data_IF_689779432996
#
_entry.id   IF_689779432996
#
_cell.length_a   1.000
_cell.length_b   1.000
_cell.length_c   1.000
_cell.angle_alpha   90.00
_cell.angle_beta   90.00
_cell.angle_gamma   90.00
#
_symmetry.space_group_name_H-M   'P 1'
#
loop_
_entity.id
_entity.type
_entity.pdbx_description
1 polymer ?
#
# COMPACT_ATOMS: atom_id res chain seq x y z
N UNK A 1 27.00 -8.62 -2.26
CA UNK A 1 25.80 -7.34 -1.64
C UNK A 1 25.60 -7.39 -0.65
N UNK A 2 25.66 -7.15 0.36
CA UNK A 2 25.16 -7.48 1.47
C UNK A 2 23.78 -5.61 1.66
N UNK A 3 22.49 -5.54 2.20
CA UNK A 3 21.44 -5.24 2.07
C UNK A 3 21.25 -4.70 3.35
N UNK A 4 20.64 -3.72 4.09
CA UNK A 4 19.99 -3.28 5.31
C UNK A 4 18.49 -2.67 4.67
N UNK A 5 17.42 -3.17 4.83
CA UNK A 5 15.93 -2.95 4.82
C UNK A 5 15.25 -2.98 5.94
N UNK A 6 15.02 -1.34 6.00
CA UNK A 6 14.27 -0.73 6.69
C UNK A 6 13.13 -0.20 6.91
N UNK A 7 11.96 -0.82 7.31
CA UNK A 7 10.82 -0.64 6.93
C UNK A 7 9.88 -0.21 8.67
N UNK A 8 8.80 0.21 9.02
CA UNK A 8 8.18 0.65 10.39
C UNK A 8 6.52 -0.49 9.68
N UNK A 9 5.98 -1.00 10.89
CA UNK A 9 5.33 -2.70 11.32
C UNK A 9 3.79 -2.03 10.55
N UNK A 10 4.17 -1.63 9.44
CA UNK A 10 2.21 -1.12 8.68
C UNK A 10 2.51 -2.21 7.64
N UNK A 11 1.85 -3.33 7.79
CA UNK A 11 1.13 -4.08 6.70
C UNK A 11 1.07 -3.61 5.30
N UNK A 12 0.61 -2.19 4.85
CA UNK A 12 0.58 -1.89 3.65
C UNK A 12 1.62 -1.04 3.08
N UNK A 13 2.83 -1.20 3.94
CA UNK A 13 3.81 -0.80 3.32
C UNK A 13 5.05 -1.65 3.70
N UNK A 14 4.70 -3.32 3.85
CA UNK A 14 5.49 -4.26 4.51
C UNK A 14 5.66 -5.10 2.77
N UNK A 15 4.10 -5.68 3.38
CA UNK A 15 3.76 -6.70 2.43
C UNK A 15 4.56 -6.28 0.50
N UNK A 16 3.94 -5.10 0.06
CA UNK A 16 4.63 -4.86 -1.10
C UNK A 16 5.76 -5.41 -1.57
N UNK A 17 6.76 -5.15 -0.32
CA UNK A 17 7.99 -5.04 -0.69
C UNK A 17 8.58 -6.29 -0.50
N UNK A 18 8.04 -7.36 0.29
CA UNK A 18 8.69 -9.01 0.12
C UNK A 18 8.58 -9.69 -0.74
N UNK A 19 7.98 -9.10 -2.23
CA UNK A 19 8.44 -9.66 -3.57
C UNK A 19 9.75 -9.15 -3.96
N UNK A 20 10.23 -7.98 -3.67
CA UNK A 20 11.35 -7.09 -4.22
C UNK A 20 12.72 -8.22 -3.33
N UNK A 21 12.22 -8.15 -1.73
CA UNK A 21 13.08 -8.91 -1.00
C UNK A 21 13.50 -9.99 -1.38
N UNK A 22 12.69 -11.23 -1.56
CA UNK A 22 12.61 -12.69 -2.41
C UNK A 22 13.86 -12.68 -3.24
N UNK A 23 13.27 -11.41 -4.67
CA UNK A 23 13.88 -11.41 -5.22
C UNK A 23 15.41 -11.10 -5.78
N UNK A 24 15.89 -10.31 -4.45
CA UNK A 24 17.31 -10.11 -3.82
C UNK A 24 18.01 -11.02 -3.47
N UNK A 25 17.12 -11.90 -2.58
CA UNK A 25 18.03 -13.00 -1.78
C UNK A 25 18.14 -14.12 -3.01
N UNK A 26 16.78 -14.39 -4.07
CA UNK A 26 17.44 -15.39 -5.36
C UNK A 26 18.85 -14.96 -6.15
N UNK A 27 19.18 -13.77 -6.16
CA UNK A 27 19.96 -13.05 -7.03
C UNK A 27 21.48 -12.77 -5.85
N UNK A 28 21.50 -13.70 -4.87
CA UNK A 28 22.76 -14.16 -3.88
C UNK A 28 23.09 -12.84 -3.01
N UNK A 29 22.08 -11.80 -2.95
CA UNK A 29 21.94 -10.73 -2.09
C UNK A 29 22.07 -10.98 -0.76
N UNK A 30 22.82 -10.71 0.02
CA UNK A 30 22.40 -10.97 1.61
C UNK A 30 21.38 -9.93 2.26
N UNK A 31 19.89 -9.60 2.17
CA UNK A 31 19.11 -8.77 2.85
C UNK A 31 19.10 -9.07 4.52
N UNK A 32 19.14 -7.89 5.13
CA UNK A 32 18.43 -8.21 6.40
C UNK A 32 17.52 -7.33 6.47
N UNK A 33 16.42 -8.06 6.77
CA UNK A 33 14.88 -6.74 6.95
C UNK A 33 14.99 -6.34 8.26
N UNK A 34 15.13 -5.46 8.39
CA UNK A 34 15.42 -4.44 10.06
C UNK A 34 13.57 -4.28 10.14
N UNK A 35 12.80 -5.20 11.18
CA UNK A 35 11.34 -4.57 11.63
C UNK A 35 11.02 -5.43 12.67
N UNK A 36 10.00 -4.86 13.74
CA UNK A 36 9.48 -5.09 14.93
C UNK A 36 9.25 -6.97 14.68
N UNK A 37 8.92 -7.90 15.76
CA UNK A 37 9.20 -9.10 15.60
C UNK A 37 8.32 -10.20 15.02
N UNK A 38 6.59 -9.33 15.10
CA UNK A 38 5.53 -9.64 15.45
C UNK A 38 5.83 -9.97 13.51
N UNK A 39 6.82 -9.76 12.59
CA UNK A 39 6.74 -9.82 11.09
C UNK A 39 7.95 -11.13 10.51
N UNK A 40 8.59 -11.23 12.12
CA UNK A 40 9.78 -12.77 11.65
C UNK A 40 9.21 -13.38 11.03
N UNK A 41 8.32 -14.49 11.19
CA UNK A 41 8.07 -15.23 9.91
C UNK A 41 7.90 -15.14 8.61
N UNK A 42 7.15 -13.82 8.13
CA UNK A 42 6.64 -13.39 6.93
C UNK A 42 7.98 -13.02 6.38
N UNK A 43 9.07 -12.46 7.29
CA UNK A 43 10.07 -12.04 6.11
C UNK A 43 10.77 -13.25 6.02
N UNK A 44 10.86 -14.52 6.81
CA UNK A 44 11.64 -15.47 6.66
C UNK A 44 11.10 -16.27 5.51
N UNK A 45 9.79 -16.45 5.15
CA UNK A 45 9.54 -17.09 3.90
C UNK A 45 10.34 -16.38 2.78
N UNK A 46 10.52 -15.00 2.78
CA UNK A 46 11.92 -14.48 1.17
C UNK A 46 12.78 -14.89 1.51
N UNK A 47 13.37 -15.76 2.42
CA UNK A 47 14.79 -16.28 2.41
C UNK A 47 16.05 -14.95 3.09
N UNK A 48 15.03 -14.05 3.73
CA UNK A 48 15.86 -13.02 4.30
C UNK A 48 16.51 -13.21 5.42
N UNK A 49 17.60 -12.26 6.12
CA UNK A 49 18.24 -12.92 7.30
C UNK A 49 16.53 -11.37 8.23
N UNK A 50 16.33 -11.60 9.73
CA UNK A 50 15.69 -11.11 9.83
C UNK A 50 16.48 -10.49 11.04
N UNK A 51 16.21 -8.84 11.28
CA UNK A 51 16.93 -8.13 12.64
C UNK A 51 15.71 -7.68 13.67
N UNK A 52 16.00 -7.56 14.24
CA UNK A 52 14.56 -6.92 15.12
C UNK A 52 14.99 -5.58 15.75
N UNK A 53 13.48 -4.77 15.84
CA UNK A 53 14.03 -3.51 16.72
C UNK A 53 12.95 -3.09 17.73
N UNK A 54 12.61 -2.69 18.77
CA UNK A 54 11.77 -2.94 19.92
C UNK A 54 10.02 -2.35 19.23
N UNK A 55 9.21 -2.29 19.01
CA UNK A 55 7.75 -2.13 19.01
C UNK A 55 7.34 -1.24 20.13
N UNK A 56 7.08 -0.61 19.68
CA UNK A 56 5.83 0.73 20.69
C UNK A 56 4.67 1.42 19.99
N UNK A 57 3.58 1.51 20.40
CA UNK A 57 2.54 1.98 19.99
C UNK A 57 2.66 3.41 19.64
N UNK A 58 3.67 4.09 20.37
CA UNK A 58 4.02 5.62 19.84
C UNK A 58 5.09 5.76 18.66
N UNK A 59 4.54 6.31 17.74
CA UNK A 59 5.05 6.30 16.70
C UNK A 59 6.28 7.18 16.18
N UNK A 60 6.34 8.04 17.12
CA UNK A 60 7.69 8.73 17.44
C UNK A 60 9.10 8.01 18.01
N UNK A 61 8.84 7.25 18.89
CA UNK A 61 9.64 6.36 19.57
C UNK A 61 9.60 4.70 18.85
N UNK A 62 8.58 4.36 17.89
CA UNK A 62 9.01 3.56 16.92
C UNK A 62 10.20 3.51 16.07
N UNK A 63 9.84 5.12 15.59
CA UNK A 63 10.76 5.89 14.47
C UNK A 63 12.30 5.40 15.25
N UNK A 64 12.34 6.04 16.25
CA UNK A 64 13.73 6.35 16.97
C UNK A 64 14.47 4.58 17.13
N UNK A 65 13.58 3.56 17.81
CA UNK A 65 13.83 2.39 17.65
C UNK A 65 14.40 1.84 16.74
N UNK A 66 13.63 1.77 15.58
CA UNK A 66 14.48 1.47 14.34
C UNK A 66 15.71 2.24 13.88
N UNK A 67 15.45 3.81 14.37
CA UNK A 67 16.62 4.34 13.92
C UNK A 67 18.23 4.03 14.45
N UNK A 68 17.80 3.76 15.77
CA UNK A 68 18.80 3.57 16.76
C UNK A 68 19.66 1.94 16.13
N UNK A 69 18.43 0.63 16.07
CA UNK A 69 18.51 -0.29 15.66
C UNK A 69 19.79 -0.31 14.05
N UNK A 70 18.85 0.49 13.55
CA UNK A 70 19.86 0.83 12.06
C UNK A 70 21.41 1.50 11.50
N UNK A 71 21.62 2.20 13.28
CA UNK A 71 23.08 2.91 13.16
C UNK A 71 23.61 1.89 14.02
N UNK A 72 23.54 0.84 14.09
CA UNK A 72 24.29 -0.10 14.70
C UNK A 72 24.69 -1.02 14.03
N UNK A 73 23.61 -1.86 12.76
CA UNK A 73 23.93 -2.65 12.28
C UNK A 73 24.98 -2.15 10.47
N UNK A 74 24.03 -0.87 10.29
CA UNK A 74 24.78 -0.29 8.84
C UNK A 74 26.06 -0.35 8.50
N UNK A 75 27.17 0.13 9.21
CA UNK A 75 28.64 0.12 8.90
C UNK A 75 28.93 -1.40 8.14
N UNK A 76 28.42 -2.72 8.48
CA UNK A 76 28.24 -3.91 7.85
C UNK A 76 27.78 -4.26 6.33
N UNK A 77 27.08 -3.10 6.00
CA UNK A 77 25.83 -2.86 4.95
C UNK A 77 26.86 -2.12 3.60
N UNK A 78 26.49 -2.91 2.75
CA UNK A 78 26.75 -1.91 0.85
C UNK A 78 25.90 -1.20 1.11
N UNK A 79 24.26 -1.42 1.07
CA UNK A 79 22.91 -0.39 0.82
C UNK A 79 22.43 -0.44 1.65
N UNK A 80 21.70 0.97 1.77
CA UNK A 80 20.59 0.82 2.78
C UNK A 80 19.18 0.87 1.74
N UNK A 81 18.66 0.08 2.40
CA UNK A 81 16.68 0.23 1.24
C UNK A 81 15.80 0.86 2.24
N UNK A 82 14.88 1.59 2.09
CA UNK A 82 13.99 2.14 3.57
C UNK A 82 12.88 2.38 2.59
N UNK A 83 11.57 1.69 3.23
CA UNK A 83 10.32 2.93 3.45
C UNK A 83 9.93 4.17 3.29
N UNK A 84 9.46 4.83 2.76
CA UNK A 84 9.20 6.45 2.46
C UNK A 84 8.72 6.60 4.03
N UNK A 85 8.08 6.19 4.78
CA UNK A 85 7.63 6.43 6.25
C UNK A 85 8.55 6.40 6.69
N UNK A 86 9.64 5.61 6.82
CA UNK A 86 11.12 5.68 7.80
C UNK A 86 11.81 6.80 7.14
N UNK A 87 11.51 7.97 7.07
CA UNK A 87 12.30 8.65 6.71
C UNK A 87 13.46 9.30 7.03
N UNK A 88 13.47 8.35 8.65
CA UNK A 88 15.14 8.66 8.74
C UNK A 88 16.21 7.68 7.96
N UNK A 89 15.75 7.18 6.83
CA UNK A 89 16.66 6.05 6.61
C UNK A 89 17.84 6.50 5.58
N UNK A 90 17.80 7.60 4.92
CA UNK A 90 18.60 8.33 4.16
C UNK A 90 19.50 8.98 4.84
N UNK A 91 19.25 9.47 6.02
CA UNK A 91 20.14 9.99 6.91
C UNK A 91 20.96 8.82 8.01
N UNK A 92 20.64 7.70 8.49
CA UNK A 92 21.06 6.11 8.65
C UNK A 92 22.50 6.17 8.00
N UNK A 93 21.92 6.44 6.04
CA UNK A 93 22.85 5.64 5.02
C UNK A 93 24.09 7.33 5.15
N UNK A 94 23.76 8.44 5.05
CA UNK A 94 24.26 9.01 5.01
C UNK A 94 25.58 9.33 6.29
N UNK A 95 25.04 9.09 7.39
CA UNK A 95 26.18 9.00 8.27
C UNK A 95 27.21 7.87 8.12
N UNK A 96 27.17 6.72 7.80
CA UNK A 96 27.75 6.18 7.18
C UNK A 96 28.43 5.55 5.84
N UNK A 97 27.95 7.27 5.01
CA UNK A 97 28.83 6.97 3.59
C UNK A 97 27.64 6.08 3.12
N UNK A 98 27.22 5.59 2.94
CA UNK A 98 26.50 4.10 2.28
C UNK A 98 25.21 5.18 1.00
N UNK A 99 24.96 3.93 -0.06
CA UNK A 99 24.30 4.42 -0.79
C UNK A 99 23.02 4.29 -0.32
N UNK A 100 21.95 4.62 -0.73
CA UNK A 100 20.52 4.40 -0.62
C UNK A 100 19.27 4.64 -1.62
N UNK A 101 18.76 3.51 -1.00
CA UNK A 101 17.40 3.62 -2.28
C UNK A 101 16.32 3.81 -0.92
N UNK A 102 15.41 4.38 -1.70
CA UNK A 102 14.14 4.81 -1.21
C UNK A 102 12.63 4.10 -1.58
N UNK A 103 12.06 3.57 -1.15
CA UNK A 103 10.70 2.91 -1.90
C UNK A 103 9.37 3.31 -1.13
N UNK A 104 8.57 3.79 -2.79
CA UNK A 104 7.17 4.26 -2.09
C UNK A 104 6.08 3.32 -2.41
N UNK A 105 5.73 2.18 -1.43
CA UNK A 105 4.28 1.81 -1.92
C UNK A 105 3.40 2.59 -1.73
N UNK A 106 3.04 3.53 -2.08
CA UNK A 106 1.89 4.23 -2.14
C UNK A 106 2.53 5.34 -3.14
N UNK A 107 2.02 6.78 -3.89
CA UNK A 107 2.45 7.57 -4.55
C UNK A 107 3.90 8.23 -4.30
N UNK A 108 4.22 8.35 -5.19
CA UNK A 108 6.14 9.01 -4.76
C UNK A 108 5.04 10.89 -4.57
N UNK A 109 6.04 11.11 -3.97
CA UNK A 109 5.42 12.51 -2.91
C UNK A 109 6.01 13.70 -3.48
N UNK A 110 5.35 14.88 -4.02
CA UNK A 110 5.80 16.13 -4.36
C UNK A 110 4.99 16.90 -3.43
N UNK A 111 5.28 18.24 -3.55
CA UNK A 111 4.34 19.44 -2.67
C UNK A 111 3.18 19.59 -2.95
N UNK A 112 2.57 19.02 -4.11
CA UNK A 112 1.03 19.05 -4.22
C UNK A 112 1.00 17.98 -3.78
N UNK A 113 1.19 16.39 -3.89
CA UNK A 113 0.69 15.50 -3.62
C UNK A 113 0.35 15.09 -1.77
N UNK A 114 1.54 15.81 -1.69
CA UNK A 114 1.60 16.25 0.36
C UNK A 114 0.99 17.14 0.93
N UNK A 115 -0.03 18.12 0.14
CA UNK A 115 -1.06 19.09 0.39
C UNK A 115 -2.01 18.46 0.14
N UNK A 116 -2.44 17.58 -0.73
CA UNK A 116 -3.49 16.76 -0.76
C UNK A 116 -3.84 15.96 0.35
N UNK A 117 -2.86 15.45 0.81
CA UNK A 117 -2.41 14.19 1.79
C UNK A 117 -3.26 14.51 3.20
N UNK A 118 -1.97 15.64 3.20
CA UNK A 118 -2.46 16.79 4.76
C UNK A 118 -3.81 17.04 4.86
N UNK A 119 -4.27 17.31 3.28
CA UNK A 119 -6.03 18.23 3.55
C UNK A 119 -6.86 17.52 3.70
N UNK A 120 -6.00 15.69 3.58
CA UNK A 120 -7.54 15.12 3.78
C UNK A 120 -8.04 14.93 4.78
N UNK A 121 -9.04 14.58 4.94
CA UNK A 121 -9.45 13.69 5.97
C UNK A 121 -9.23 12.65 7.02
N UNK A 122 -8.37 12.96 8.07
CA UNK A 122 -7.85 11.64 8.82
C UNK A 122 -6.50 12.02 9.72
N UNK A 123 -5.90 11.12 10.04
CA UNK A 123 -5.13 11.36 11.03
C UNK A 123 -3.86 12.71 10.93
N UNK A 124 -3.74 12.04 9.51
CA UNK A 124 -2.61 13.30 9.07
C UNK A 124 -2.91 14.79 9.05
N UNK A 125 -4.12 14.96 8.95
CA UNK A 125 -3.96 16.28 9.00
C UNK A 125 -4.46 17.09 10.29
N UNK A 126 -3.45 17.06 11.68
CA UNK A 126 -3.17 17.03 12.33
C UNK A 126 -1.38 17.98 12.03
N UNK A 127 -1.05 17.53 10.85
CA UNK A 127 -0.04 18.21 10.65
C UNK A 127 0.10 19.08 9.38
N UNK A 128 -1.58 19.71 8.89
CA UNK A 128 -1.59 20.89 8.69
C UNK A 128 -1.05 22.17 9.71
N UNK A 129 -0.77 21.72 11.12
CA UNK A 129 -0.24 23.06 11.65
C UNK A 129 1.42 22.54 11.78
N UNK A 130 2.12 23.69 11.42
CA UNK A 130 3.72 23.75 11.27
C UNK A 130 3.81 23.30 12.40
N UNK A 131 3.44 24.16 13.44
CA UNK A 131 3.85 23.79 15.23
C UNK A 131 3.83 22.52 15.21
N UNK A 132 2.62 21.82 15.07
CA UNK A 132 3.22 20.31 15.10
C UNK A 132 3.40 19.23 14.61
N UNK A 133 3.51 19.77 13.30
CA UNK A 133 4.76 19.38 12.36
C UNK A 133 6.43 19.07 12.81
N UNK A 134 6.19 20.68 13.55
CA UNK A 134 8.14 21.14 14.30
C UNK A 134 8.22 20.20 15.35
N UNK A 135 7.51 20.04 16.30
CA UNK A 135 7.21 19.65 17.49
C UNK A 135 7.28 17.85 17.66
N UNK A 136 6.66 17.44 16.79
CA UNK A 136 6.83 15.54 16.42
C UNK A 136 8.21 15.61 15.94
N UNK A 137 8.79 16.49 14.63
CA UNK A 137 9.72 15.67 14.15
C UNK A 137 10.83 16.37 15.67
N UNK A 138 10.71 17.14 16.31
CA UNK A 138 11.74 17.56 17.46
C UNK A 138 11.77 16.25 18.34
N UNK A 139 11.21 15.88 18.86
CA UNK A 139 10.45 14.70 19.34
C UNK A 139 11.33 13.16 18.77
N UNK A 140 11.19 13.15 16.93
CA UNK A 140 11.55 12.29 16.70
C UNK A 140 13.43 12.65 16.66
N UNK A 141 13.55 13.61 16.51
CA UNK A 141 14.94 13.91 16.14
C UNK A 141 15.36 14.25 17.76
N UNK A 142 14.72 14.16 18.69
CA UNK A 142 16.14 14.00 20.01
C UNK A 142 17.04 13.17 20.25
N UNK A 143 18.13 13.20 20.20
CA UNK A 143 18.92 12.21 19.68
C UNK A 143 19.68 12.17 18.88
N UNK A 144 19.42 12.77 17.92
CA UNK A 144 19.18 12.36 16.12
C UNK A 144 19.51 13.75 15.96
N UNK A 145 21.12 13.57 15.03
CA UNK A 145 21.49 14.89 14.17
C UNK A 145 20.71 15.37 12.84
N UNK A 146 19.41 15.76 12.92
CA UNK A 146 18.56 15.93 11.37
C UNK A 146 18.45 17.52 11.62
N UNK A 147 19.00 17.80 10.11
CA UNK A 147 19.00 19.29 10.07
C UNK A 147 17.82 19.55 9.23
N UNK A 148 16.31 18.97 9.40
CA UNK A 148 15.36 19.22 9.21
C UNK A 148 14.74 19.90 10.33
N UNK A 149 13.34 20.26 10.23
CA UNK A 149 12.53 21.12 11.24
C UNK A 149 11.77 20.65 11.30
N UNK A 150 11.20 19.66 9.76
CA UNK A 150 9.98 19.40 9.59
C UNK A 150 10.23 18.13 8.76
N UNK A 151 9.71 16.57 9.49
CA UNK A 151 9.50 15.33 8.45
C UNK A 151 9.09 15.21 7.02
N UNK A 152 8.10 16.09 6.96
CA UNK A 152 7.59 16.34 5.23
C UNK A 152 8.56 17.18 4.34
N UNK A 153 9.42 17.49 5.00
CA UNK A 153 10.38 18.88 4.34
C UNK A 153 11.64 17.66 4.04
N UNK A 154 11.83 16.50 5.10
CA UNK A 154 12.70 15.59 4.47
C UNK A 154 12.85 14.25 3.66
N UNK A 155 11.24 14.03 3.06
CA UNK A 155 10.69 12.87 2.43
C UNK A 155 11.12 13.97 1.27
N UNK A 156 10.18 15.35 1.06
CA UNK A 156 10.47 16.29 -0.06
C UNK A 156 11.62 16.83 -0.48
N UNK A 157 12.46 17.24 0.11
CA UNK A 157 13.57 17.94 -0.49
C UNK A 157 14.99 17.02 0.03
N UNK A 158 14.88 16.35 0.58
CA UNK A 158 15.98 15.27 1.02
C UNK A 158 15.89 13.37 0.19
N UNK A 159 15.69 13.42 -1.57
CA UNK A 159 15.41 12.61 -1.62
C UNK A 159 16.56 11.65 -1.65
N UNK A 160 17.31 10.39 -1.84
CA UNK A 160 18.11 9.48 -2.28
C UNK A 160 18.19 9.64 -4.24
N UNK A 161 19.20 9.31 -4.38
CA UNK A 161 19.95 9.47 -5.85
C UNK A 161 18.21 8.08 -6.71
N UNK A 162 18.24 7.18 -5.95
CA UNK A 162 17.14 5.90 -6.28
C UNK A 162 15.94 5.91 -5.53
N UNK A 163 14.83 6.04 -6.24
CA UNK A 163 13.59 5.91 -5.56
C UNK A 163 12.81 5.24 -6.42
N UNK A 164 11.95 4.01 -5.94
CA UNK A 164 11.33 2.64 -6.18
C UNK A 164 9.64 3.42 -5.79
N UNK A 165 9.08 3.02 -7.10
CA UNK A 165 7.61 3.03 -6.76
C UNK A 165 7.10 2.64 -7.02
N UNK A 166 5.67 1.54 -6.23
CA UNK A 166 5.04 0.24 -6.47
C UNK A 166 3.64 0.81 -7.38
N UNK A 167 3.76 2.00 -8.65
CA UNK A 167 2.85 2.11 -9.32
C UNK A 167 3.71 2.34 -10.34
N UNK A 168 2.44 2.55 -11.73
CA UNK A 168 2.88 3.18 -12.84
C UNK A 168 2.60 4.16 -13.42
N UNK A 169 3.26 4.57 -14.18
CA UNK A 169 3.56 6.30 -14.57
C UNK A 169 2.49 6.74 -14.69
N UNK A 170 1.25 6.38 -15.68
CA UNK A 170 0.43 6.83 -15.61
C UNK A 170 -0.78 6.92 -14.51
N UNK A 171 -0.77 6.23 -13.50
CA UNK A 171 -1.61 6.39 -12.31
C UNK A 171 -1.24 7.10 -11.40
N UNK A 172 0.51 7.60 -11.27
CA UNK A 172 0.96 8.75 -10.56
C UNK A 172 0.39 10.09 -11.34
N UNK A 173 -0.35 10.96 -10.41
CA UNK A 173 -0.47 12.56 -10.34
C UNK A 173 0.80 13.08 -10.38
N UNK A 174 1.24 14.14 -11.34
CA UNK A 174 2.06 15.03 -11.83
C UNK A 174 3.24 13.83 -11.84
N UNK A 175 3.21 13.26 -12.96
CA UNK A 175 4.14 11.96 -13.19
C UNK A 175 5.32 13.21 -13.87
N UNK A 176 5.10 13.92 -14.69
CA UNK A 176 6.08 14.33 -15.19
C UNK A 176 7.48 15.63 -13.91
N UNK A 177 6.98 15.83 -12.80
CA UNK A 177 7.97 16.23 -11.60
C UNK A 177 8.79 15.03 -11.08
N UNK A 178 8.68 13.52 -11.14
CA UNK A 178 9.50 12.74 -11.22
C UNK A 178 10.77 12.48 -12.44
N UNK A 179 11.58 12.82 -12.23
CA UNK A 179 12.86 12.74 -13.49
C UNK A 179 12.87 10.90 -13.63
N UNK A 180 13.00 10.69 -14.72
CA UNK A 180 13.31 9.26 -14.96
C UNK A 180 14.39 8.61 -14.37
N UNK A 181 15.57 8.91 -14.17
CA UNK A 181 16.95 8.83 -14.02
C UNK A 181 16.59 8.53 -12.39
N UNK A 182 16.10 9.09 -11.32
CA UNK A 182 16.17 9.33 -10.20
C UNK A 182 14.43 8.24 -9.65
N UNK A 183 13.55 8.12 -10.04
CA UNK A 183 12.35 7.42 -10.02
C UNK A 183 11.77 6.26 -10.98
N UNK A 184 12.12 5.01 -10.70
CA UNK A 184 11.50 4.19 -11.18
C UNK A 184 10.27 3.81 -11.01
N UNK A 185 9.36 4.06 -11.69
CA UNK A 185 7.98 3.36 -11.52
C UNK A 185 7.82 1.78 -12.05
N UNK A 186 7.27 0.94 -10.70
CA UNK A 186 7.93 -0.85 -10.82
C UNK A 186 6.68 -0.77 -11.40
N UNK A 187 5.42 -0.48 -11.42
CA UNK A 187 3.95 -1.34 -11.42
C UNK A 187 3.69 -2.25 -10.10
N UNK A 188 2.40 -2.93 -10.39
CA UNK A 188 2.18 -3.56 -9.23
C UNK A 188 3.07 -4.57 -8.68
N UNK A 189 3.29 -4.72 -7.36
CA UNK A 189 3.54 -5.90 -6.72
C UNK A 189 2.82 -6.64 -6.34
N UNK A 190 3.17 -7.71 -7.26
CA UNK A 190 2.03 -9.18 -6.38
C UNK A 190 3.34 -10.25 -6.02
N UNK A 191 3.04 -10.09 -4.90
CA UNK A 191 3.90 -11.22 -3.92
C UNK A 191 3.03 -12.54 -3.80
N UNK A 192 3.00 -13.56 -4.10
CA UNK A 192 2.54 -14.45 -3.95
C UNK A 192 2.37 -14.76 -2.10
N UNK A 193 1.66 -14.55 -1.62
CA UNK A 193 1.48 -14.75 0.03
C UNK A 193 1.55 -16.28 -0.31
N UNK A 194 1.88 -16.82 0.72
CA UNK A 194 1.91 -18.60 1.54
C UNK A 194 -0.16 -18.50 1.17
N UNK A 195 -0.80 -19.22 0.16
CA UNK A 195 -1.73 -19.74 0.05
C UNK A 195 -1.98 -19.84 1.41
N UNK A 196 -3.44 -19.28 1.89
CA UNK A 196 -4.11 -19.99 2.87
C UNK A 196 -4.92 -21.12 2.01
N UNK A 197 -4.39 -22.58 2.18
CA UNK A 197 -4.76 -23.57 1.55
C UNK A 197 -6.47 -24.07 1.83
N UNK A 198 -6.69 -23.68 3.34
CA UNK A 198 -8.02 -23.50 3.97
C UNK A 198 -9.36 -22.98 2.88
N UNK A 199 -8.55 -21.59 1.92
CA UNK A 199 -10.04 -21.02 1.38
C UNK A 199 -10.07 -21.97 0.02
N UNK A 200 -11.70 -22.32 -0.15
CA UNK A 200 -12.37 -22.68 -1.30
C UNK A 200 -13.37 -21.64 -2.44
N UNK A 201 -12.54 -21.35 -3.02
CA UNK A 201 -13.47 -20.45 -3.80
C UNK A 201 -14.63 -20.97 -4.41
N UNK A 202 -15.67 -20.17 -4.08
CA UNK A 202 -16.54 -20.62 -4.10
C UNK A 202 -17.48 -20.68 -5.94
N UNK A 203 -17.86 -21.03 -6.33
CA UNK A 203 -18.21 -20.72 -7.92
C UNK A 203 -18.78 -20.03 -8.41
N UNK A 204 -18.31 -19.54 -9.40
CA UNK A 204 -18.81 -18.13 -10.03
C UNK A 204 -20.12 -18.88 -10.90
N UNK A 205 -21.34 -18.31 -10.55
CA UNK A 205 -22.33 -18.46 -11.34
C UNK A 205 -23.23 -17.41 -11.56
N UNK A 206 -23.09 -15.92 -11.71
CA UNK A 206 -23.43 -14.98 -11.75
C UNK A 206 -22.33 -13.96 -11.88
N UNK A 207 -22.44 -12.47 -12.09
CA UNK A 207 -21.61 -11.44 -11.84
C UNK A 207 -20.97 -11.34 -10.55
N UNK A 208 -19.73 -11.39 -10.39
CA UNK A 208 -19.43 -11.52 -8.69
C UNK A 208 -18.42 -10.04 -8.34
N UNK A 209 -19.40 -9.37 -7.22
CA UNK A 209 -18.99 -8.31 -6.45
C UNK A 209 -18.33 -8.29 -5.25
N UNK A 210 -16.84 -8.49 -5.20
CA UNK A 210 -15.87 -8.64 -3.84
C UNK A 210 -15.61 -6.82 -3.15
N UNK A 211 -16.54 -7.34 -2.01
CA UNK A 211 -16.42 -6.46 -0.88
C UNK A 211 -15.45 -6.27 0.28
N UNK A 212 -14.44 -5.66 0.38
CA UNK A 212 -13.39 -5.29 0.97
C UNK A 212 -12.85 -4.06 1.60
N UNK A 213 -12.78 -3.51 2.71
CA UNK A 213 -12.64 -2.52 3.48
C UNK A 213 -10.84 -2.26 3.96
N UNK A 214 -10.42 -3.61 3.78
CA UNK A 214 -8.32 -3.44 4.16
C UNK A 214 -8.84 -4.25 5.59
N UNK A 215 -7.67 -3.74 6.40
CA UNK A 215 -7.29 -3.92 7.82
C UNK A 215 -7.60 -3.20 8.71
N UNK A 216 -7.55 -1.97 8.16
CA UNK A 216 -8.17 -0.68 9.58
C UNK A 216 -9.50 -0.35 9.04
N UNK A 217 -10.18 -0.56 8.69
CA UNK A 217 -11.36 0.45 8.09
C UNK A 217 -12.52 -0.86 7.94
N UNK A 218 -12.23 -1.45 8.67
CA UNK A 218 -13.41 -3.36 9.01
C UNK A 218 -14.69 -2.91 9.58
N UNK A 219 -14.18 -2.40 10.96
CA UNK A 219 -15.28 -2.19 12.10
C UNK A 219 -16.46 -1.31 11.72
N UNK A 220 -17.04 -1.63 10.39
CA UNK A 220 -18.04 -0.51 10.09
C UNK A 220 -19.79 -1.79 9.88
N UNK A 221 -20.03 -2.10 10.61
CA UNK A 221 -20.98 -3.11 10.69
C UNK A 221 -22.03 -2.26 9.92
N UNK A 222 -22.65 -1.10 9.86
CA UNK A 222 -23.64 -0.53 9.36
C UNK A 222 -23.56 -0.39 7.83
N UNK A 223 -22.09 -0.31 7.09
CA UNK A 223 -21.92 -0.46 5.57
C UNK A 223 -22.20 -1.62 5.44
N UNK A 224 -21.18 -2.83 6.10
CA UNK A 224 -21.92 -4.11 5.47
C UNK A 224 -23.07 -4.66 5.33
N UNK A 225 -24.78 -3.96 6.26
CA UNK A 225 -25.79 -3.99 6.30
C UNK A 225 -26.45 -3.26 4.79
N UNK A 226 -25.73 -1.68 4.64
CA UNK A 226 -25.88 -1.51 3.90
C UNK A 226 -25.39 -2.02 2.37
N UNK A 227 -24.50 -2.94 1.79
CA UNK A 227 -24.20 -3.96 1.34
C UNK A 227 -25.10 -4.83 1.09
N UNK A 228 -25.71 -5.57 2.12
CA UNK A 228 -26.57 -6.81 1.86
C UNK A 228 -27.86 -6.21 1.22
N UNK A 229 -28.11 -5.44 1.90
CA UNK A 229 -29.38 -4.76 1.48
C UNK A 229 -29.48 -3.73 0.18
N UNK A 230 -28.14 -3.50 -0.52
CA UNK A 230 -27.84 -3.20 -2.10
C UNK A 230 -28.23 -4.34 -3.03
N UNK A 231 -28.05 -5.17 -2.69
CA UNK A 231 -27.49 -6.46 -3.40
C UNK A 231 -28.61 -7.76 -3.40
N UNK A 232 -29.12 -7.98 -2.07
CA UNK A 232 -30.59 -8.94 -1.74
C UNK A 232 -30.69 -9.33 -2.58
N UNK A 233 -31.90 -8.73 -3.66
CA UNK A 233 -32.57 -9.33 -4.76
C UNK A 233 -31.74 -8.79 -5.83
N UNK A 234 -30.59 -8.19 -6.48
CA UNK A 234 -29.87 -8.34 -7.25
C UNK A 234 -29.17 -9.83 -8.17
N UNK A 235 -29.22 -10.13 -9.51
CA UNK A 235 -28.83 -11.19 -9.59
C UNK A 235 -26.80 -10.74 -9.78
N UNK A 236 -26.54 -11.11 -8.37
CA UNK A 236 -25.01 -11.26 -8.51
C UNK A 236 -24.83 -11.68 -7.40
N UNK A 237 -23.75 -12.44 -7.70
CA UNK A 237 -22.70 -12.90 -6.33
C UNK A 237 -21.80 -12.26 -5.69
N UNK A 238 -22.24 -11.84 -4.00
CA UNK A 238 -21.42 -11.06 -3.56
C UNK A 238 -20.46 -12.05 -2.52
N UNK A 239 -19.09 -11.22 -2.08
CA UNK A 239 -18.45 -12.11 -1.42
C UNK A 239 -17.87 -11.12 -0.54
N UNK A 240 -18.01 -10.89 0.62
CA UNK A 240 -17.25 -9.91 1.77
C UNK A 240 -16.15 -10.31 2.60
N UNK A 241 -15.14 -9.73 2.86
CA UNK A 241 -14.03 -10.05 3.97
C UNK A 241 -14.36 -8.56 4.75
N UNK A 242 -15.08 -9.20 5.72
CA UNK A 242 -15.47 -7.98 6.60
C UNK A 242 -13.92 -7.77 8.13
N UNK A 243 -13.12 -8.71 8.03
CA UNK A 243 -12.05 -8.83 9.16
C UNK A 243 -12.50 -9.01 10.06
N UNK A 244 -11.70 -9.21 11.45
CA UNK A 244 -11.61 -9.88 12.36
C UNK A 244 -12.35 -9.53 13.55
N UNK A 245 -12.56 -8.25 13.08
CA UNK A 245 -13.06 -7.59 14.56
C UNK A 245 -15.06 -7.11 14.19
N UNK A 246 -15.33 -7.43 13.31
CA UNK A 246 -16.72 -7.71 12.54
C UNK A 246 -17.04 -9.20 13.38
N UNK A 247 -17.90 -8.88 14.61
CA UNK A 247 -19.34 -10.54 14.25
C UNK A 247 -19.96 -10.29 13.28
N UNK A 248 -20.10 -11.66 12.38
CA UNK A 248 -20.42 -11.82 11.34
C UNK A 248 -22.45 -11.64 11.81
N UNK A 249 -22.46 -12.14 13.13
CA UNK A 249 -23.90 -12.66 13.41
C UNK A 249 -24.57 -11.12 13.62
N UNK A 250 -23.78 -10.03 13.81
CA UNK A 250 -24.56 -8.72 14.05
C UNK A 250 -24.91 -7.58 12.71
N UNK A 251 -24.61 -9.03 11.53
CA UNK A 251 -24.77 -8.73 10.38
C UNK A 251 -26.72 -8.71 9.92
N UNK A 252 -27.65 -9.49 10.59
CA UNK A 252 -28.63 -10.23 10.39
C UNK A 252 -28.67 -11.18 9.53
N UNK A 253 -29.85 -11.71 8.92
CA UNK A 253 -29.83 -12.56 8.04
C UNK A 253 -28.59 -12.14 6.43
N UNK A 254 -28.47 -12.99 5.79
CA UNK A 254 -27.06 -12.94 4.97
C UNK A 254 -28.01 -13.79 3.72
N UNK A 255 -28.58 -13.23 2.95
CA UNK A 255 -29.17 -13.68 1.74
C UNK A 255 -28.63 -14.69 0.79
N UNK A 256 -29.00 -15.88 0.21
CA UNK A 256 -27.99 -16.40 -0.53
C UNK A 256 -27.12 -16.66 -1.35
N UNK A 257 -27.47 -15.15 -2.02
CA UNK A 257 -26.23 -14.71 -3.42
C UNK A 257 -24.91 -14.20 -2.12
N UNK A 258 -24.95 -14.29 -1.11
CA UNK A 258 -23.65 -13.80 -0.18
C UNK A 258 -22.72 -14.94 0.23
N UNK A 259 -21.41 -14.36 0.21
CA UNK A 259 -20.61 -15.54 0.97
C UNK A 259 -19.96 -14.43 2.32
N UNK A 260 -19.66 -14.83 2.94
CA UNK A 260 -19.46 -13.70 4.31
C UNK A 260 -18.29 -14.12 5.00
N UNK A 261 -16.96 -13.88 5.14
CA UNK A 261 -15.77 -14.28 5.64
C UNK A 261 -14.91 -13.22 6.60
N UNK A 262 -14.29 -14.08 7.11
CA UNK A 262 -13.64 -13.03 8.34
C UNK A 262 -12.14 -12.14 7.76
N UNK A 263 -11.61 -13.39 6.30
CA UNK A 263 -10.55 -13.21 5.85
C UNK A 263 -10.39 -13.65 4.38
N UNK A 264 -10.50 -13.43 2.96
CA UNK A 264 -10.07 -13.95 1.86
C UNK A 264 -9.25 -13.32 1.38
N UNK A 265 -8.51 -14.53 0.28
CA UNK A 265 -6.92 -14.04 -0.59
C UNK A 265 -7.28 -13.00 -1.59
N UNK A 266 -7.39 -12.35 -1.15
CA UNK A 266 -7.50 -10.71 -1.90
C UNK A 266 -6.89 -11.43 -3.55
N UNK A 267 -5.60 -11.69 -3.92
CA UNK A 267 -5.27 -11.76 -5.30
C UNK A 267 -5.70 -12.73 -6.19
N UNK A 268 -6.16 -14.03 -5.49
CA UNK A 268 -7.15 -14.60 -5.70
C UNK A 268 -9.00 -14.48 -6.05
N UNK A 269 -9.33 -13.88 -5.42
CA UNK A 269 -10.83 -13.06 -5.18
C UNK A 269 -10.60 -12.00 -6.59
N UNK A 270 -9.65 -11.27 -6.53
CA UNK A 270 -9.66 -10.28 -7.72
C UNK A 270 -9.42 -10.61 -8.96
N UNK A 271 -8.54 -11.92 -9.42
CA UNK A 271 -8.78 -12.66 -10.82
C UNK A 271 -10.57 -13.20 -11.02
N UNK A 272 -11.27 -13.41 -10.26
CA UNK A 272 -12.60 -13.78 -10.36
C UNK A 272 -13.75 -12.83 -10.43
N UNK A 273 -13.48 -11.49 -9.92
CA UNK A 273 -14.00 -10.52 -9.63
C UNK A 273 -15.07 -9.49 -10.68
N UNK A 274 -15.71 -8.99 -11.14
CA UNK A 274 -16.33 -8.14 -11.84
C UNK A 274 -15.96 -7.06 -11.08
N UNK A 275 -16.43 -6.10 -9.79
CA UNK A 275 -16.40 -5.27 -9.52
C UNK A 275 -15.75 -5.03 -7.79
N UNK A 276 -15.14 -4.21 -7.51
CA UNK A 276 -14.59 -4.12 -6.36
C UNK A 276 -14.99 -3.36 -5.60
N UNK A 277 -15.61 -3.39 -4.19
CA UNK A 277 -16.12 -2.41 -3.57
C UNK A 277 -14.50 -2.27 -2.38
N UNK A 278 -14.18 -1.04 -2.29
CA UNK A 278 -13.10 -0.95 -1.33
C UNK A 278 -12.71 0.48 -1.09
N UNK A 279 -11.99 0.21 -0.15
CA UNK A 279 -11.11 1.52 0.91
C UNK A 279 -10.90 2.56 0.42
N UNK A 280 -10.02 1.60 -0.67
CA UNK A 280 -9.26 2.66 -1.86
C UNK A 280 -7.51 3.10 -1.28
N UNK A 281 -7.31 1.96 -0.08
CA UNK A 281 -5.86 1.70 -0.15
C UNK A 281 -5.11 1.51 -1.21
N UNK A 282 -3.92 1.95 -1.45
CA UNK A 282 -2.58 1.66 -2.73
C UNK A 282 -2.75 0.23 -2.74
N UNK A 283 -2.08 -0.61 -2.02
CA UNK A 283 -2.36 -2.09 -2.18
C UNK A 283 -3.94 -3.05 -2.94
N UNK A 284 -4.96 -2.27 -2.36
CA UNK A 284 -5.99 -2.76 -3.23
C UNK A 284 -6.13 -2.20 -4.68
N UNK A 285 -5.68 -1.11 -4.90
CA UNK A 285 -6.18 -0.64 -6.15
C UNK A 285 -5.41 -0.87 -7.08
N UNK A 286 -3.92 -1.10 -6.79
CA UNK A 286 -2.73 -1.67 -8.23
C UNK A 286 -3.18 -3.22 -8.08
N UNK A 287 -3.29 -3.69 -7.06
CA UNK A 287 -3.88 -5.54 -7.24
C UNK A 287 -5.18 -5.65 -7.98
N UNK A 288 -6.03 -4.68 -7.78
CA UNK A 288 -7.14 -4.45 -8.67
C UNK A 288 -6.99 -3.94 -10.02
N UNK A 289 -6.28 -2.99 -10.73
CA UNK A 289 -5.71 -2.66 -11.64
C UNK A 289 -4.95 -3.84 -12.25
N UNK A 290 -4.38 -4.38 -11.42
CA UNK A 290 -3.26 -5.54 -11.77
C UNK A 290 -4.32 -6.36 -12.76
N UNK A 291 -5.22 -7.48 -12.00
CA UNK A 291 -6.56 -7.52 -12.51
C UNK A 291 -6.96 -7.32 -13.22
N UNK A 292 -7.18 -6.33 -13.93
CA UNK A 292 -8.87 -5.51 -14.51
C UNK A 292 -10.16 -5.52 -13.74
N UNK A 293 -9.78 -5.12 -12.53
CA UNK A 293 -11.28 -4.99 -12.08
C UNK A 293 -11.34 -3.69 -11.58
N UNK A 294 -12.50 -3.31 -12.30
CA UNK A 294 -13.39 -1.76 -11.68
C UNK A 294 -13.44 -1.53 -10.65
N UNK A 295 -13.51 -0.37 -9.87
CA UNK A 295 -13.60 -0.60 -8.35
C UNK A 295 -14.87 0.65 -8.47
N UNK A 296 -15.46 0.65 -7.10
CA UNK A 296 -15.86 1.39 -5.74
C UNK A 296 -15.37 1.74 -5.00
N UNK A 297 -14.94 3.21 -5.19
CA UNK A 297 -14.34 3.37 -3.55
C UNK A 297 -14.79 4.44 -3.09
N UNK A 298 -14.85 3.77 -1.36
CA UNK A 298 -15.24 4.77 -0.47
C UNK A 298 -14.21 4.33 0.60
N UNK A 299 -13.59 6.01 0.53
CA UNK A 299 -12.54 6.58 1.19
C UNK A 299 -12.82 7.01 2.39
N UNK A 300 -11.43 6.73 3.48
CA UNK A 300 -12.12 6.79 4.75
C UNK A 300 -10.75 8.47 5.47
N UNK A 301 -9.34 7.18 5.07
CA UNK A 301 -8.39 8.07 5.88
C UNK A 301 -7.05 7.60 5.02
N UNK A 302 -6.38 8.92 5.40
CA UNK A 302 -4.85 8.68 4.63
C UNK A 302 -4.88 9.56 3.59
N UNK A 303 -4.29 8.41 2.31
CA UNK A 303 -4.20 8.45 0.97
C UNK A 303 -4.95 8.09 0.51
N UNK A 304 -6.62 7.43 0.63
CA UNK A 304 -7.67 6.81 0.62
C UNK A 304 -8.37 7.90 -0.41
N UNK A 305 -8.50 9.28 0.21
CA UNK A 305 -9.13 10.12 -0.84
C UNK A 305 -7.90 10.46 -2.02
N UNK A 306 -7.80 11.10 -1.87
CA UNK A 306 -6.83 10.91 -3.41
C UNK A 306 -6.40 9.87 -4.08
N UNK A 307 -6.51 8.73 -3.90
CA UNK A 307 -6.61 7.85 -4.68
C UNK A 307 -8.10 7.56 -4.83
N UNK A 308 -8.78 7.66 -4.00
CA UNK A 308 -9.75 7.44 -5.12
C UNK A 308 -10.13 8.96 -6.01
N UNK A 309 -10.12 9.87 -5.62
CA UNK A 309 -9.97 10.74 -7.06
C UNK A 309 -9.34 10.51 -8.23
N UNK A 310 -8.03 9.98 -7.96
CA UNK A 310 -7.18 9.60 -9.18
C UNK A 310 -8.34 8.32 -10.04
N UNK A 311 -8.61 7.58 -9.23
CA UNK A 311 -9.47 6.33 -9.68
C UNK A 311 -10.55 7.10 -10.71
N UNK A 312 -11.13 7.90 -10.31
CA UNK A 312 -12.85 9.17 -11.04
C UNK A 312 -11.70 9.65 -12.14
N UNK A 313 -10.75 10.12 -12.04
CA UNK A 313 -10.06 11.11 -13.17
C UNK A 313 -9.26 10.14 -14.25
N UNK A 314 -9.48 9.01 -13.87
CA UNK A 314 -8.59 8.14 -15.01
C UNK A 314 -9.82 7.29 -15.63
N UNK A 315 -11.29 7.40 -15.00
CA UNK A 315 -12.53 6.39 -15.04
C UNK A 315 -12.06 4.69 -14.88
N UNK A 316 -11.14 4.39 -13.74
CA UNK A 316 -11.49 3.37 -13.56
C UNK A 316 -12.23 2.50 -12.62
N UNK A 317 -13.28 3.83 -12.13
CA UNK A 317 -13.92 3.13 -11.36
C UNK A 317 -14.88 4.14 -10.68
N UNK A 318 -15.36 4.38 -10.00
CA UNK A 318 -16.18 5.41 -8.87
C UNK A 318 -16.15 5.77 -7.50
N UNK A 319 -15.99 6.74 -6.95
CA UNK A 319 -15.96 6.97 -5.70
C UNK A 319 -17.43 7.28 -4.95
N UNK A 320 -17.54 6.68 -3.41
CA UNK A 320 -18.84 6.87 -2.95
C UNK A 320 -18.35 7.76 -1.49
N UNK A 321 -19.20 8.75 -0.98
CA UNK A 321 -18.97 9.11 -0.28
C UNK A 321 -19.30 8.76 1.51
N UNK A 322 -18.75 8.24 2.21
CA UNK A 322 -18.79 7.20 3.19
C UNK A 322 -20.05 7.72 4.57
N UNK A 323 -19.83 9.00 4.26
CA UNK A 323 -21.17 9.95 5.33
C UNK A 323 -21.95 9.78 4.44
N UNK A 324 -22.41 9.87 3.12
CA UNK A 324 -23.76 9.99 2.78
C UNK A 324 -24.43 8.89 1.79
N UNK A 325 -23.46 7.94 1.98
CA UNK A 325 -23.91 6.74 1.27
C UNK A 325 -25.11 5.97 1.57
N UNK A 326 -26.00 5.65 0.96
CA UNK A 326 -27.10 4.77 0.98
C UNK A 326 -27.07 3.15 0.52
N UNK A 327 -27.60 2.63 0.76
CA UNK A 327 -28.04 0.88 -0.03
C UNK A 327 -28.53 1.35 -1.26
N UNK A 328 -28.89 2.22 -1.68
CA UNK A 328 -29.52 2.56 -3.52
C UNK A 328 -28.34 3.07 -3.85
N UNK A 329 -27.40 3.74 -3.50
CA UNK A 329 -26.50 4.89 -4.16
C UNK A 329 -25.34 3.55 -4.14
N UNK A 330 -24.99 2.71 -3.71
CA UNK A 330 -24.10 1.30 -3.42
C UNK A 330 -24.49 0.75 -4.43
N UNK A 331 -26.09 0.64 -5.22
CA UNK A 331 -26.65 -0.91 -5.75
C UNK A 331 -26.66 0.07 -7.42
N UNK A 332 -26.87 1.23 -7.18
CA UNK A 332 -27.16 2.02 -8.55
C UNK A 332 -25.43 2.06 -9.25
N UNK A 333 -24.49 2.88 -7.64
CA UNK A 333 -23.39 2.91 -8.63
C UNK A 333 -22.43 1.71 -9.19
N UNK A 334 -22.86 0.69 -8.60
CA UNK A 334 -22.04 -0.95 -9.12
C UNK A 334 -22.40 -1.38 -10.23
N UNK A 335 -23.91 -1.22 -10.19
CA UNK A 335 -24.52 -1.70 -11.41
C UNK A 335 -24.56 -1.09 -12.90
N UNK A 336 -23.72 0.38 -12.61
CA UNK A 336 -23.46 1.15 -13.44
C UNK A 336 -22.28 0.80 -13.89
N UNK A 337 -21.04 0.99 -13.15
CA UNK A 337 -19.86 0.79 -12.96
C UNK A 337 -19.36 -0.89 -13.98
N UNK A 338 -20.16 -2.06 -13.19
CA UNK A 338 -20.57 -3.44 -13.90
C UNK A 338 -20.80 -2.87 -15.97
N UNK A 339 -21.41 -2.06 -16.05
CA UNK A 339 -22.50 -2.27 -17.23
C UNK A 339 -21.31 -1.03 -18.13
N UNK A 340 -20.61 -0.22 -17.63
CA UNK A 340 -19.81 1.16 -18.53
C UNK A 340 -18.63 0.12 -19.28
N UNK A 341 -18.79 -0.01 -20.25
CA UNK A 341 -17.60 0.07 -21.33
C UNK A 341 -16.38 0.86 -21.34
N UNK A 342 -17.04 1.94 -21.31
CA UNK A 342 -15.60 2.82 -21.02
C UNK A 342 -15.02 2.87 -19.98
N UNK A 343 -15.23 2.40 -18.70
CA UNK A 343 -14.47 2.11 -17.99
C UNK A 343 -13.71 0.76 -17.97
N UNK A 344 -14.51 -0.01 -18.53
CA UNK A 344 -13.77 -1.22 -18.83
C UNK A 344 -12.53 -1.38 -19.31
N UNK A 345 -12.81 -0.77 -20.63
CA UNK A 345 -11.44 -0.65 -21.50
C UNK A 345 -10.40 0.34 -20.80
N UNK A 346 -10.76 1.43 -19.64
CA UNK A 346 -9.70 2.28 -19.61
C UNK A 346 -9.16 1.08 -18.43
N UNK A 347 -9.72 0.28 -17.53
CA UNK A 347 -9.35 -1.03 -16.65
C UNK A 347 -8.47 -1.15 -17.49
N UNK A 348 -8.58 -2.28 -18.71
CA UNK A 348 -7.99 -3.14 -19.42
C UNK A 348 -6.55 -2.50 -19.65
N UNK A 349 -6.93 -1.24 -20.02
CA UNK A 349 -5.42 -0.27 -20.56
C UNK A 349 -4.33 -0.10 -19.15
N UNK A 350 -5.12 -0.09 -18.41
CA UNK A 350 -4.03 -0.12 -16.82
C UNK A 350 -3.60 -1.35 -16.50
N UNK A 351 -4.33 -2.43 -16.79
CA UNK A 351 -4.13 -3.60 -16.22
C UNK A 351 -2.57 -3.97 -17.06
N UNK A 352 -3.16 -3.97 -18.96
CA UNK A 352 -1.88 -4.24 -19.59
C UNK A 352 -0.32 -3.04 -18.79
N UNK A 353 -0.45 -1.98 -18.65
CA UNK A 353 0.65 -1.53 -18.01
C UNK A 353 0.96 -1.51 -16.81
N UNK A 354 0.54 -2.62 -15.68
CA UNK A 354 0.39 -2.97 -14.79
C UNK A 354 1.50 -4.14 -14.69
N UNK A 355 1.03 -5.22 -15.66
CA UNK A 355 1.71 -5.97 -15.71
C UNK A 355 2.95 -6.20 -17.23
N UNK A 356 3.04 -5.06 -17.54
CA UNK A 356 3.80 -4.49 -18.77
C UNK A 356 5.20 -5.15 -18.05
N UNK A 357 5.84 -5.23 -17.06
CA UNK A 357 6.40 -5.68 -16.42
C UNK A 357 6.46 -6.45 -15.02
N UNK A 358 7.15 -7.50 -14.34
CA UNK A 358 7.54 -7.91 -13.21
C UNK A 358 8.12 -6.85 -12.16
N UNK A 359 7.81 -6.42 -11.27
CA UNK A 359 7.91 -4.86 -10.72
C UNK A 359 9.12 -5.54 -9.72
N UNK A 360 9.03 -6.68 -8.74
CA UNK A 360 10.00 -7.43 -8.25
C UNK A 360 11.35 -7.31 -9.01
N UNK A 361 11.22 -8.07 -10.18
CA UNK A 361 12.39 -8.80 -11.29
C UNK A 361 12.92 -7.35 -11.72
N UNK A 362 12.19 -6.58 -12.21
CA UNK A 362 12.65 -4.43 -12.46
C UNK A 362 13.49 -3.95 -11.33
N UNK A 363 12.36 -4.13 -10.47
CA UNK A 363 13.49 -3.41 -9.20
C UNK A 363 14.73 -4.16 -8.61
N UNK A 364 14.61 -5.43 -8.78
CA UNK A 364 15.89 -5.97 -8.69
C UNK A 364 16.66 -5.78 -9.56
N UNK A 365 16.77 -5.72 -10.51
CA UNK A 365 17.52 -4.91 -11.98
C UNK A 365 18.02 -3.61 -11.95
N UNK A 366 17.14 -2.75 -11.68
CA UNK A 366 17.42 -1.48 -11.02
C UNK A 366 18.34 -1.28 -10.25
N UNK A 367 18.14 -1.68 -8.58
CA UNK A 367 19.26 -2.17 -7.59
C UNK A 367 20.62 -2.11 -8.01
N UNK A 368 20.63 -3.77 -8.46
CA UNK A 368 21.88 -4.03 -8.77
C UNK A 368 22.60 -2.88 -9.82
N UNK A 369 22.27 -2.64 -11.16
CA UNK A 369 22.07 -0.99 -11.93
C UNK A 369 23.09 -0.26 -11.08
N UNK A 370 21.86 0.43 -10.03
CA UNK A 370 22.34 1.30 -9.40
C UNK A 370 23.47 0.81 -8.43
N UNK A 371 23.31 -0.09 -8.20
CA UNK A 371 25.06 -0.58 -7.27
C UNK A 371 26.29 -0.69 -7.49
N UNK A 372 26.07 -1.03 -9.54
CA UNK A 372 27.51 -0.85 -10.19
C UNK A 372 28.38 0.57 -10.12
N UNK A 373 27.45 1.32 -9.77
CA UNK A 373 28.19 2.50 -10.16
C UNK A 373 29.11 2.42 -8.85
N UNK A 374 29.26 1.76 -7.76
CA UNK A 374 30.02 1.82 -6.46
C UNK A 374 30.99 1.07 -6.25
N UNK A 375 30.79 -0.03 -6.82
CA UNK A 375 31.42 -1.63 -6.97
C UNK A 375 33.07 -0.95 -7.59
#
# INVERSE_FOLDING_TARGET
MKILFINLPFSGHIIPTLGLVQELVKRNMKVTYLLTSDWKEKISYTGAEFSEYQDNKKLSVQMKNAYYAAVKLVSDYDLVIYEQFFFLGKHVAEKFNKPAVRIFTSLASNELIMQEFINADGMFGIFRSKWICRQWTKEVAKGIDLKTDCWLKEILYNPPELNLVYTVRNFQPFADDFAEENYKFLGASIYQRALNKSFIMPPKKCPLIYISLGTIVNNTISFYRKCIRAFEHENVQVIMSIGSVVNKDRLGKIPDNFSVYSFVPQLEMLENTDVFITHGGMNSITESLYYGVPMIVIPFITDQPLNAKRIEELQLGKKLMFRKITSEMIRATTLSVMKNPAIHEQVLEMKKEMRSKNANVFGANVIAEYMSKYC
#
